data_IF_203489050863
#
_entry.id   IF_203489050863
#
_cell.length_a   1.000
_cell.length_b   1.000
_cell.length_c   1.000
_cell.angle_alpha   90.00
_cell.angle_beta   90.00
_cell.angle_gamma   90.00
#
_symmetry.space_group_name_H-M   'P 1'
#
loop_
_entity.id
_entity.type
_entity.pdbx_description
1 polymer ?
#
# COMPACT_ATOMS: atom_id res chain seq x y z
N UNK A 1 -6.02 6.05 -1.14
CA UNK A 1 -5.08 5.33 0.03
C UNK A 1 -4.37 6.56 1.39
N UNK A 2 -4.33 7.57 0.78
CA UNK A 2 -3.14 8.40 1.51
C UNK A 2 -4.64 8.88 3.26
N UNK A 3 -5.50 9.21 2.50
CA UNK A 3 -7.13 9.32 3.85
C UNK A 3 -7.06 8.59 4.85
N UNK A 4 -6.61 7.23 4.27
CA UNK A 4 -7.25 5.85 4.58
C UNK A 4 -5.82 4.98 6.05
N UNK A 5 -4.81 6.00 5.75
CA UNK A 5 -3.37 5.78 6.21
C UNK A 5 -3.31 7.39 7.42
N UNK A 6 -3.74 8.41 6.85
CA UNK A 6 -4.06 9.45 7.88
C UNK A 6 -4.88 8.98 9.09
N UNK A 7 -5.80 8.76 8.54
CA UNK A 7 -6.96 8.59 9.60
C UNK A 7 -6.48 7.03 10.72
N UNK A 8 -5.50 6.65 10.37
CA UNK A 8 -4.99 5.31 10.93
C UNK A 8 -3.36 6.05 11.50
N UNK A 9 -3.13 7.12 11.37
CA UNK A 9 -1.94 7.47 12.11
C UNK A 9 -0.92 7.01 12.04
N UNK A 10 -0.25 6.64 10.91
CA UNK A 10 0.62 5.92 10.44
C UNK A 10 1.77 6.90 10.26
N UNK A 11 2.77 6.10 10.96
CA UNK A 11 3.93 6.71 10.82
C UNK A 11 5.00 5.95 9.75
N UNK A 12 5.26 4.51 9.63
CA UNK A 12 5.25 4.26 8.46
C UNK A 12 5.42 3.22 7.86
N UNK A 13 5.18 2.62 6.66
CA UNK A 13 4.81 2.34 5.69
C UNK A 13 5.43 1.08 4.59
N UNK A 14 5.91 -0.26 4.84
CA UNK A 14 5.86 -1.44 3.51
C UNK A 14 5.04 -1.15 2.91
N UNK A 15 5.80 -1.45 2.03
CA UNK A 15 5.01 -1.15 0.67
C UNK A 15 5.53 -2.28 -0.53
N UNK A 16 4.88 -3.88 -0.67
CA UNK A 16 4.89 -4.50 -1.68
C UNK A 16 4.63 -4.36 -3.02
N UNK A 17 5.00 -5.30 -4.03
CA UNK A 17 4.63 -4.69 -5.20
C UNK A 17 4.65 -6.00 -6.15
N UNK A 18 3.79 -6.62 -6.73
CA UNK A 18 3.52 -7.66 -7.65
C UNK A 18 3.02 -7.64 -8.64
N UNK A 19 3.73 -7.85 -10.29
CA UNK A 19 3.07 -7.72 -10.95
C UNK A 19 2.09 -6.82 -11.53
N UNK A 20 2.24 -5.05 -10.95
CA UNK A 20 1.81 -4.30 -11.32
C UNK A 20 2.98 -3.20 -11.29
N UNK A 21 2.84 -2.53 -12.01
CA UNK A 21 4.25 -1.23 -12.33
C UNK A 21 3.57 0.27 -11.71
N UNK A 22 4.09 0.22 -10.72
CA UNK A 22 3.85 1.10 -9.61
C UNK A 22 5.42 1.02 -8.77
N UNK A 23 6.18 2.01 -9.15
CA UNK A 23 7.17 2.55 -7.79
C UNK A 23 6.83 3.01 -6.54
N UNK A 24 7.53 1.63 -5.68
CA UNK A 24 6.99 2.00 -4.17
C UNK A 24 7.85 3.42 -3.85
N UNK A 25 8.76 3.98 -4.23
CA UNK A 25 9.74 4.97 -3.96
C UNK A 25 8.69 6.53 -4.01
N UNK A 26 8.11 6.35 -5.34
CA UNK A 26 7.05 6.87 -5.53
C UNK A 26 6.14 7.52 -5.05
N UNK A 27 5.62 5.94 -4.45
CA UNK A 27 4.27 6.21 -3.57
C UNK A 27 4.63 6.61 -2.35
N UNK A 28 5.76 6.01 -1.54
CA UNK A 28 6.00 6.24 -0.44
C UNK A 28 6.15 7.77 -0.18
N UNK A 29 7.04 8.68 -1.18
CA UNK A 29 7.22 10.29 -1.23
C UNK A 29 5.48 10.79 -1.05
N UNK A 30 4.76 10.29 -1.45
CA UNK A 30 3.36 10.98 -1.68
C UNK A 30 2.58 10.97 -0.58
N UNK A 31 2.74 9.84 0.51
CA UNK A 31 2.13 9.68 1.63
C UNK A 31 1.97 10.17 3.05
N UNK A 32 3.19 11.23 2.61
CA UNK A 32 3.34 12.53 4.26
C UNK A 32 3.28 11.53 5.18
N UNK A 33 3.26 10.81 5.80
CA UNK A 33 3.12 10.00 6.96
C UNK A 33 3.46 10.54 7.96
N UNK A 34 3.06 10.95 9.29
CA UNK A 34 2.91 11.28 10.39
C UNK A 34 2.71 10.90 11.90
N UNK A 35 2.20 9.36 12.06
CA UNK A 35 1.60 9.31 13.14
C UNK A 35 3.08 8.03 13.31
N UNK A 36 2.54 7.28 14.58
CA UNK A 36 2.96 6.06 14.89
C UNK A 36 3.10 4.56 14.57
N UNK A 37 1.69 4.11 14.07
CA UNK A 37 1.60 2.86 13.76
C UNK A 37 2.68 2.43 12.30
N UNK A 38 2.89 1.14 12.43
CA UNK A 38 3.61 0.71 11.28
C UNK A 38 2.37 -0.38 10.53
N UNK A 39 2.38 -0.25 9.05
CA UNK A 39 1.46 -1.08 8.48
C UNK A 39 2.58 -0.87 7.26
N UNK A 40 1.23 -2.51 6.31
CA UNK A 40 1.90 -2.45 5.20
C UNK A 40 0.96 -2.47 3.79
N UNK A 41 1.13 -1.82 2.59
CA UNK A 41 0.37 -2.03 1.27
C UNK A 41 0.66 -2.89 0.46
N UNK A 42 0.04 -3.55 0.26
CA UNK A 42 0.35 -4.37 -0.89
C UNK A 42 -0.75 -4.49 -2.15
N UNK A 43 0.52 -4.13 -2.90
CA UNK A 43 -0.59 -3.75 -4.37
C UNK A 43 0.04 -4.71 -5.58
N UNK A 44 -1.31 -5.97 -5.89
CA UNK A 44 -1.09 -7.12 -6.55
C UNK A 44 -2.04 -7.35 -7.59
N UNK A 45 -1.54 -7.42 -8.71
CA UNK A 45 -2.50 -8.20 -9.79
C UNK A 45 -3.66 -9.21 -9.27
N UNK A 46 -4.78 -8.79 -9.78
CA UNK A 46 -5.65 -10.14 -9.44
C UNK A 46 -6.27 -10.26 -10.58
N UNK A 47 -6.54 -11.44 -10.46
CA UNK A 47 -7.31 -12.02 -11.64
C UNK A 47 -6.70 -12.49 -13.35
N UNK A 48 -6.99 -12.99 -13.57
CA UNK A 48 -7.04 -13.28 -15.39
C UNK A 48 -7.46 -12.95 -16.40
N UNK A 49 -6.57 -13.01 -17.32
CA UNK A 49 -6.91 -12.36 -18.47
C UNK A 49 -7.40 -11.00 -18.61
N UNK A 50 -8.32 -11.06 -19.63
CA UNK A 50 -9.44 -9.65 -19.65
C UNK A 50 -9.99 -8.60 -18.08
N UNK A 51 -10.06 -10.07 -17.12
CA UNK A 51 -10.88 -9.52 -15.68
C UNK A 51 -9.39 -9.17 -14.84
N UNK A 52 -8.03 -8.93 -15.14
CA UNK A 52 -6.99 -8.96 -14.41
C UNK A 52 -7.01 -7.18 -13.80
N UNK A 53 -6.61 -6.99 -12.80
CA UNK A 53 -7.00 -5.83 -11.82
C UNK A 53 -5.69 -5.27 -11.05
N UNK A 54 -5.24 -4.17 -11.32
CA UNK A 54 -4.45 -3.99 -9.95
C UNK A 54 -5.28 -3.81 -8.52
N UNK A 55 -4.79 -4.25 -7.67
CA UNK A 55 -5.91 -3.98 -6.34
C UNK A 55 -4.69 -3.51 -5.12
N UNK A 56 -5.01 -2.76 -4.49
CA UNK A 56 -4.19 -2.31 -2.88
C UNK A 56 -5.01 -2.51 -1.58
N UNK A 57 -4.04 -3.24 -0.96
CA UNK A 57 -4.63 -3.73 0.47
C UNK A 57 -3.73 -3.21 1.71
N UNK A 58 -4.44 -2.62 2.41
CA UNK A 58 -3.98 -1.69 3.61
C UNK A 58 -3.74 -3.19 5.12
N UNK A 59 -2.63 -3.71 4.73
CA UNK A 59 -2.37 -4.39 5.75
C UNK A 59 -2.00 -4.39 7.17
N UNK A 60 -2.19 -4.89 8.58
CA UNK A 60 -1.65 -5.18 10.01
C UNK A 60 -0.37 -6.12 9.68
N UNK A 61 1.18 -6.00 10.86
CA UNK A 61 1.69 -6.84 10.87
C UNK A 61 0.92 -7.79 11.53
N UNK A 62 0.83 -9.10 11.22
CA UNK A 62 -0.02 -10.90 11.95
C UNK A 62 0.95 -11.55 12.85
N UNK A 63 2.36 -11.00 12.81
CA UNK A 63 2.74 -11.92 13.95
C UNK A 63 3.67 -10.93 14.97
#
# INVERSE_FOLDING_TARGET
MRAALAARSVGALEILVRGVDVDPDALRARMRLRGTEHLAVVIARLGSGAASRATAFICRPSR
#
